data_IF_069921462567
#
_entry.id   IF_069921462567
#
_cell.length_a   1.000
_cell.length_b   1.000
_cell.length_c   1.000
_cell.angle_alpha   90.00
_cell.angle_beta   90.00
_cell.angle_gamma   90.00
#
_symmetry.space_group_name_H-M   'P 1'
#
loop_
_entity.id
_entity.type
_entity.pdbx_description
1 polymer ?
#
# COMPACT_ATOMS: atom_id res chain seq x y z
N UNK A 1 14.15 -13.29 -7.90
CA UNK A 1 13.56 -14.09 -7.21
C UNK A 1 12.36 -14.95 -7.71
N UNK A 2 12.44 -16.39 -7.64
CA UNK A 2 11.48 -17.35 -8.34
C UNK A 2 11.05 -18.10 -7.04
N UNK A 3 9.35 -17.70 -6.94
CA UNK A 3 8.02 -18.35 -6.16
C UNK A 3 7.62 -19.52 -7.58
N UNK A 4 7.69 -20.94 -6.54
CA UNK A 4 7.24 -21.81 -7.54
C UNK A 4 5.68 -22.24 -6.58
N UNK A 5 4.94 -22.81 -7.09
CA UNK A 5 3.84 -22.71 -6.29
C UNK A 5 3.89 -24.24 -5.52
N UNK A 6 2.82 -24.45 -4.94
CA UNK A 6 3.01 -25.53 -3.87
C UNK A 6 2.12 -26.84 -4.96
N UNK A 7 2.29 -26.45 -6.58
CA UNK A 7 1.54 -27.56 -7.30
C UNK A 7 3.00 -28.67 -7.71
N UNK A 8 2.87 -29.89 -7.25
CA UNK A 8 3.47 -30.61 -7.84
C UNK A 8 5.11 -30.73 -7.47
N UNK A 9 6.11 -32.19 -7.26
CA UNK A 9 7.18 -31.96 -7.28
C UNK A 9 7.21 -32.33 -9.01
N UNK A 10 8.25 -31.03 -9.40
CA UNK A 10 9.22 -31.34 -10.44
C UNK A 10 10.46 -31.93 -10.20
N UNK A 11 10.67 -33.89 -11.06
CA UNK A 11 10.59 -34.84 -11.11
C UNK A 11 12.69 -34.69 -10.22
N UNK A 12 12.96 -33.78 -9.36
CA UNK A 12 14.40 -33.63 -9.02
C UNK A 12 14.45 -33.54 -7.86
N UNK A 13 15.59 -33.62 -7.40
CA UNK A 13 15.76 -33.65 -5.53
C UNK A 13 16.41 -31.73 -5.57
N UNK A 14 15.01 -31.47 -5.01
CA UNK A 14 15.17 -30.13 -4.36
C UNK A 14 13.46 -29.44 -3.71
N UNK A 15 13.37 -28.69 -2.57
CA UNK A 15 12.72 -27.95 -2.21
C UNK A 15 11.60 -26.97 -3.38
N UNK A 16 10.68 -27.80 -3.68
CA UNK A 16 9.89 -27.05 -5.02
C UNK A 16 9.15 -25.65 -4.48
N UNK A 17 10.25 -24.83 -3.54
CA UNK A 17 9.78 -23.51 -2.63
C UNK A 17 9.74 -22.30 -3.61
N UNK A 18 10.80 -22.71 -5.07
CA UNK A 18 11.58 -21.54 -5.36
C UNK A 18 13.20 -20.93 -4.98
N UNK A 19 13.47 -19.75 -4.86
CA UNK A 19 14.69 -19.12 -5.19
C UNK A 19 14.80 -17.85 -4.67
N UNK A 20 15.66 -17.36 -3.64
CA UNK A 20 16.07 -16.20 -2.98
C UNK A 20 17.32 -15.40 -3.78
N UNK A 21 17.62 -14.97 -4.58
CA UNK A 21 18.78 -14.38 -5.06
C UNK A 21 18.96 -13.25 -4.52
N UNK A 22 20.09 -13.01 -3.68
CA UNK A 22 20.67 -11.62 -3.25
C UNK A 22 21.83 -11.18 -3.79
N UNK A 23 22.04 -10.06 -4.51
CA UNK A 23 22.78 -9.22 -5.16
C UNK A 23 23.08 -9.47 -6.48
N UNK A 24 22.08 -10.43 -7.29
CA UNK A 24 21.84 -10.58 -8.82
C UNK A 24 20.70 -11.12 -9.02
N UNK A 25 21.27 -11.51 -10.41
CA UNK A 25 19.70 -12.40 -11.30
C UNK A 25 20.48 -13.60 -11.42
N UNK A 26 19.97 -14.88 -11.28
CA UNK A 26 20.54 -15.94 -11.71
C UNK A 26 20.27 -16.69 -12.80
N UNK A 27 20.55 -16.95 -14.02
CA UNK A 27 19.89 -17.19 -15.48
C UNK A 27 19.41 -18.23 -15.43
N UNK A 28 19.93 -19.51 -14.69
CA UNK A 28 19.08 -20.35 -14.60
C UNK A 28 17.35 -20.74 -14.15
N UNK A 29 17.07 -19.45 -13.55
CA UNK A 29 15.82 -19.74 -12.85
C UNK A 29 14.63 -18.86 -13.86
N UNK A 30 15.16 -18.72 -14.81
CA UNK A 30 13.71 -18.20 -15.94
C UNK A 30 14.30 -18.29 -17.61
N UNK A 31 13.34 -17.85 -18.34
CA UNK A 31 13.55 -18.22 -19.76
C UNK A 31 13.39 -16.72 -20.50
N UNK A 32 13.98 -16.20 -21.62
CA UNK A 32 13.47 -15.33 -22.53
C UNK A 32 14.06 -14.12 -22.07
N UNK A 33 13.42 -12.86 -22.44
CA UNK A 33 13.87 -11.73 -21.93
C UNK A 33 13.19 -11.12 -20.64
N UNK A 34 14.07 -10.28 -19.85
CA UNK A 34 13.71 -9.93 -18.55
C UNK A 34 12.92 -8.49 -18.81
N UNK A 35 11.60 -8.16 -19.41
CA UNK A 35 10.94 -6.78 -19.03
C UNK A 35 10.59 -6.14 -17.39
N UNK A 36 11.27 -4.58 -18.21
CA UNK A 36 10.95 -4.00 -16.79
C UNK A 36 10.63 -2.86 -16.79
N UNK A 37 9.59 -2.72 -15.65
CA UNK A 37 8.93 -1.28 -15.04
C UNK A 37 9.40 -0.47 -14.02
N UNK A 38 9.24 0.94 -14.42
CA UNK A 38 10.19 1.64 -13.33
C UNK A 38 9.41 1.54 -11.97
N UNK A 39 10.39 1.23 -11.10
CA UNK A 39 9.87 2.23 -9.68
C UNK A 39 9.02 3.56 -9.48
N UNK A 40 8.05 4.00 -8.83
CA UNK A 40 7.45 5.09 -9.00
C UNK A 40 7.59 5.63 -8.27
N UNK A 41 7.60 5.08 -6.53
CA UNK A 41 8.05 5.84 -5.27
C UNK A 41 8.80 4.44 -4.40
N UNK A 42 10.04 4.98 -4.00
CA UNK A 42 10.52 4.13 -2.99
C UNK A 42 10.28 3.77 -1.67
N UNK A 43 9.07 3.45 -1.56
CA UNK A 43 8.43 3.44 -0.31
C UNK A 43 8.03 1.65 -0.27
N UNK A 44 7.09 1.06 -1.05
CA UNK A 44 6.99 0.02 -1.66
C UNK A 44 7.56 -0.26 -2.74
N UNK A 45 7.60 -1.67 -3.56
CA UNK A 45 8.25 -1.76 -4.98
C UNK A 45 6.67 -1.29 -5.54
N UNK A 46 6.76 0.03 -5.56
CA UNK A 46 5.34 0.39 -6.53
C UNK A 46 5.66 0.44 -8.11
N UNK A 47 5.31 0.21 -9.18
CA UNK A 47 4.64 -0.10 -10.53
C UNK A 47 3.51 0.79 -10.61
N UNK A 48 3.68 1.02 -12.22
CA UNK A 48 2.36 1.14 -13.11
C UNK A 48 1.73 0.36 -13.40
N UNK A 49 0.24 0.26 -13.66
CA UNK A 49 -0.63 -0.36 -14.29
C UNK A 49 -1.07 0.46 -15.40
N UNK A 50 -0.94 -0.04 -16.56
CA UNK A 50 -2.01 0.90 -17.74
C UNK A 50 -3.07 0.32 -17.87
N UNK A 51 -3.14 -1.42 -18.02
CA UNK A 51 -4.47 -1.60 -18.52
C UNK A 51 -4.40 -3.63 -18.13
N UNK A 52 -5.88 -3.63 -17.73
CA UNK A 52 -5.70 -5.02 -17.64
C UNK A 52 -7.30 -5.31 -18.44
N UNK A 53 -6.54 -7.07 -18.87
CA UNK A 53 -7.45 -7.48 -20.02
C UNK A 53 -7.76 -9.05 -19.07
N UNK A 54 -8.67 -9.75 -19.74
CA UNK A 54 -9.37 -11.28 -19.25
C UNK A 54 -10.29 -11.53 -20.18
N UNK A 55 -9.53 -12.30 -20.77
CA UNK A 55 -9.90 -13.46 -22.24
C UNK A 55 -9.36 -12.74 -23.38
N UNK A 56 -8.37 -11.61 -22.89
CA UNK A 56 -8.09 -10.66 -24.68
C UNK A 56 -9.35 -9.56 -24.58
N UNK A 57 -9.68 -9.23 -23.64
CA UNK A 57 -10.77 -8.27 -23.83
C UNK A 57 -10.13 -7.10 -22.30
N UNK A 58 -10.14 -5.82 -23.17
CA UNK A 58 -9.68 -5.13 -22.17
C UNK A 58 -10.55 -4.54 -20.67
N UNK A 59 -10.48 -3.96 -19.42
CA UNK A 59 -11.40 -4.03 -18.50
C UNK A 59 -11.89 -2.40 -19.28
N UNK A 60 -11.46 -1.49 -19.62
CA UNK A 60 -12.26 0.09 -20.13
C UNK A 60 -12.12 0.35 -19.18
N UNK A 61 -11.71 0.08 -18.01
CA UNK A 61 -11.43 1.12 -16.86
C UNK A 61 -10.66 2.24 -17.11
N UNK A 62 -10.97 3.96 -16.26
CA UNK A 62 -9.46 4.96 -16.63
C UNK A 62 -8.45 3.92 -15.55
N UNK A 63 -7.03 4.05 -16.07
CA UNK A 63 -5.98 3.46 -15.88
C UNK A 63 -5.99 4.06 -14.72
N UNK A 64 -6.07 5.09 -13.83
CA UNK A 64 -5.93 5.33 -12.70
C UNK A 64 -6.69 4.77 -11.69
N UNK A 65 -7.86 3.90 -11.84
CA UNK A 65 -8.63 3.10 -10.94
C UNK A 65 -7.60 1.77 -11.08
N UNK A 66 -6.13 1.20 -11.49
CA UNK A 66 -5.35 0.09 -11.54
C UNK A 66 -4.51 0.54 -10.23
N UNK A 67 -4.17 2.02 -10.24
CA UNK A 67 -3.37 2.74 -9.55
C UNK A 67 -3.58 3.18 -8.05
N UNK A 68 -5.42 3.28 -7.75
CA UNK A 68 -5.61 4.27 -6.58
C UNK A 68 -5.52 2.88 -5.31
N UNK A 69 -4.78 3.38 -4.47
CA UNK A 69 -3.84 4.55 -4.13
C UNK A 69 -2.57 4.11 -4.43
N UNK A 70 -2.07 2.80 -4.69
CA UNK A 70 -0.69 2.46 -5.15
C UNK A 70 -1.09 1.36 -5.88
N UNK A 71 -0.85 0.42 -6.52
CA UNK A 71 0.22 -0.76 -7.12
C UNK A 71 1.34 -0.75 -6.96
N UNK A 72 1.38 -2.13 -5.75
CA UNK A 72 2.81 -2.57 -5.66
C UNK A 72 2.78 -4.44 -6.13
N UNK A 73 4.06 -4.49 -5.93
CA UNK A 73 4.61 -6.27 -5.94
C UNK A 73 5.30 -6.14 -4.56
N UNK A 74 4.47 -7.68 -4.01
CA UNK A 74 4.63 -7.72 -3.05
C UNK A 74 4.33 -9.90 -2.38
N UNK A 75 5.81 -10.29 -2.22
CA UNK A 75 5.66 -11.88 -2.03
C UNK A 75 5.30 -12.09 -0.50
N UNK A 76 4.73 -10.82 0.27
CA UNK A 76 4.40 -10.99 1.88
C UNK A 76 2.72 -10.98 1.47
N UNK A 77 1.90 -11.29 0.46
CA UNK A 77 0.52 -11.25 0.44
C UNK A 77 0.16 -11.94 -0.57
N UNK A 78 -0.46 -13.20 0.09
CA UNK A 78 -0.82 -14.55 -0.62
C UNK A 78 -1.33 -14.40 -2.32
N UNK A 79 -2.47 -13.55 -2.26
CA UNK A 79 -3.51 -13.47 -3.54
C UNK A 79 -3.37 -12.48 -4.41
N UNK A 80 -3.50 -12.35 -5.54
CA UNK A 80 -3.94 -10.64 -6.23
C UNK A 80 -4.91 -9.91 -5.78
N UNK A 81 -4.88 -8.73 -4.98
CA UNK A 81 -5.50 -8.17 -4.59
C UNK A 81 -5.68 -6.94 -5.23
N UNK A 82 -7.03 -6.68 -5.74
CA UNK A 82 -7.62 -5.36 -6.53
C UNK A 82 -8.29 -4.39 -5.88
N UNK A 83 -8.58 -2.84 -6.39
CA UNK A 83 -9.41 -1.99 -5.60
C UNK A 83 -10.68 -2.87 -6.13
N UNK A 84 -11.73 -2.30 -4.98
CA UNK A 84 -13.26 -2.44 -4.75
C UNK A 84 -13.92 -2.44 -6.41
N UNK A 85 -13.30 -1.77 -7.25
CA UNK A 85 -13.84 -1.30 -8.31
C UNK A 85 -13.29 -2.09 -9.35
N UNK A 86 -12.05 -2.01 -9.57
CA UNK A 86 -11.33 -3.35 -10.36
C UNK A 86 -11.81 -5.04 -9.94
N UNK A 87 -11.97 -5.10 -9.33
CA UNK A 87 -12.13 -6.32 -8.77
C UNK A 87 -13.44 -6.82 -9.20
N UNK A 88 -14.65 -5.96 -8.69
CA UNK A 88 -15.43 -5.84 -9.60
C UNK A 88 -15.86 -6.30 -11.11
N UNK A 89 -15.23 -5.93 -11.69
CA UNK A 89 -14.50 -5.72 -13.34
C UNK A 89 -13.77 -6.80 -13.56
N UNK A 90 -13.11 -7.09 -12.65
CA UNK A 90 -12.57 -8.28 -13.09
C UNK A 90 -13.53 -10.07 -13.20
N UNK A 91 -13.91 -9.83 -12.04
CA UNK A 91 -15.07 -11.00 -11.53
C UNK A 91 -16.33 -10.90 -12.31
N UNK A 92 -16.95 -10.21 -12.80
CA UNK A 92 -17.73 -9.90 -13.94
C UNK A 92 -17.93 -10.32 -15.03
N UNK A 93 -15.99 -10.37 -15.55
CA UNK A 93 -15.47 -10.45 -16.73
C UNK A 93 -14.91 -11.81 -16.96
N UNK A 94 -14.34 -12.51 -15.59
CA UNK A 94 -14.19 -13.69 -15.18
C UNK A 94 -15.35 -14.43 -15.80
N UNK A 95 -16.81 -14.18 -15.13
CA UNK A 95 -17.59 -14.75 -15.07
C UNK A 95 -18.57 -15.25 -16.35
N UNK A 96 -17.93 -14.06 -17.20
CA UNK A 96 -18.90 -13.77 -18.71
C UNK A 96 -17.93 -14.79 -19.44
N UNK A 97 -16.69 -14.80 -18.83
CA UNK A 97 -15.69 -15.50 -20.24
C UNK A 97 -15.78 -17.01 -20.06
N UNK A 98 -15.97 -17.18 -18.77
CA UNK A 98 -15.74 -18.48 -18.16
C UNK A 98 -17.35 -18.96 -17.81
N UNK A 99 -17.44 -19.88 -18.93
CA UNK A 99 -18.94 -20.66 -18.72
C UNK A 99 -18.41 -21.35 -17.75
N UNK A 100 -18.50 -20.69 -16.40
CA UNK A 100 -18.01 -21.51 -15.27
C UNK A 100 -19.51 -21.97 -14.50
N UNK A 101 -20.12 -22.92 -14.34
CA UNK A 101 -21.13 -23.38 -13.31
C UNK A 101 -19.91 -24.11 -12.08
N UNK A 102 -19.74 -22.49 -11.11
CA UNK A 102 -19.13 -23.04 -10.06
C UNK A 102 -20.03 -23.59 -8.87
N UNK A 103 -19.71 -24.92 -8.40
CA UNK A 103 -20.84 -25.91 -7.41
C UNK A 103 -19.74 -27.56 -7.78
N UNK A 104 -19.70 -28.04 -6.71
CA UNK A 104 -20.02 -27.54 -4.72
C UNK A 104 -18.40 -27.68 -3.77
N UNK A 105 -18.85 -27.71 -3.00
CA UNK A 105 -18.15 -28.98 -1.85
C UNK A 105 -18.74 -28.59 -0.66
N UNK A 106 -19.58 -29.45 -0.53
CA UNK A 106 -19.39 -29.97 1.08
C UNK A 106 -18.76 -31.28 1.19
N UNK A 107 -18.07 -31.50 1.69
CA UNK A 107 -17.15 -32.57 2.96
C UNK A 107 -17.40 -34.05 2.87
N UNK A 108 -16.47 -34.35 3.78
CA UNK A 108 -16.16 -35.62 3.61
C UNK A 108 -15.80 -36.85 2.97
N UNK A 109 -14.59 -37.43 2.07
CA UNK A 109 -14.26 -39.16 2.04
C UNK A 109 -14.62 -39.22 0.50
N UNK A 110 -13.96 -38.17 -0.29
CA UNK A 110 -13.48 -38.15 -1.79
C UNK A 110 -12.64 -37.43 -2.23
N UNK A 111 -11.46 -38.14 -2.98
CA UNK A 111 -10.59 -37.87 -3.91
C UNK A 111 -10.87 -36.75 -4.82
N UNK A 112 -11.01 -35.65 -4.13
CA UNK A 112 -11.36 -34.10 -4.94
C UNK A 112 -10.59 -33.15 -4.73
N UNK A 113 -10.15 -32.49 -5.42
CA UNK A 113 -9.30 -30.92 -5.37
C UNK A 113 -10.11 -30.00 -5.31
N UNK A 114 -9.54 -29.53 -3.95
CA UNK A 114 -10.51 -28.02 -3.82
C UNK A 114 -9.84 -26.43 -4.24
N UNK A 115 -10.44 -25.91 -5.10
CA UNK A 115 -9.79 -24.93 -5.35
C UNK A 115 -10.44 -23.73 -4.58
N UNK A 116 -9.45 -22.60 -4.30
CA UNK A 116 -10.08 -21.44 -3.82
C UNK A 116 -9.98 -20.39 -5.26
N UNK A 117 -10.83 -19.05 -5.08
CA UNK A 117 -10.41 -18.25 -5.98
C UNK A 117 -9.50 -16.91 -5.86
N UNK A 118 -8.42 -17.41 -6.68
CA UNK A 118 -6.83 -16.57 -6.35
C UNK A 118 -6.96 -14.88 -6.35
N UNK A 119 -8.04 -14.34 -6.39
CA UNK A 119 -8.25 -13.03 -6.21
C UNK A 119 -9.01 -12.35 -5.22
N UNK A 120 -8.06 -11.29 -4.37
CA UNK A 120 -9.33 -11.01 -3.59
C UNK A 120 -9.14 -9.04 -3.68
N UNK A 121 -10.57 -8.26 -3.11
CA UNK A 121 -10.85 -7.17 -2.87
C UNK A 121 -9.60 -6.57 -2.12
N UNK A 122 -9.74 -5.11 -2.65
CA UNK A 122 -8.80 -4.30 -1.47
C UNK A 122 -9.89 -3.26 -1.61
N UNK A 123 -9.00 -2.35 -0.22
CA UNK A 123 -9.47 -0.93 -0.01
C UNK A 123 -8.76 0.20 -0.37
N UNK A 124 -7.39 -0.33 -0.62
CA UNK A 124 -6.47 0.83 -0.74
C UNK A 124 -5.15 0.11 -1.34
N UNK A 125 -4.92 -0.58 -1.96
CA UNK A 125 -3.96 -0.58 -2.73
C UNK A 125 -4.12 -2.13 -4.05
N UNK A 126 -3.53 -2.32 -5.26
CA UNK A 126 -3.53 -3.06 -6.06
C UNK A 126 -1.90 -3.88 -5.52
N UNK A 127 -2.21 -5.20 -5.55
CA UNK A 127 -1.40 -5.85 -5.13
C UNK A 127 -0.98 -7.35 -5.69
N UNK A 128 0.05 -7.22 -6.51
CA UNK A 128 0.43 -8.40 -7.19
C UNK A 128 1.33 -9.41 -6.23
N UNK A 129 0.71 -10.01 -5.68
CA UNK A 129 0.86 -10.92 -4.85
C UNK A 129 1.61 -12.80 -5.16
N UNK A 130 1.93 -13.16 -4.00
CA UNK A 130 2.27 -15.00 -4.51
C UNK A 130 1.80 -15.21 -5.78
N UNK A 131 0.22 -15.23 -5.74
CA UNK A 131 -0.26 -16.06 -6.79
C UNK A 131 -0.15 -15.32 -8.02
N UNK A 132 0.49 -14.26 -8.61
CA UNK A 132 0.83 -13.44 -9.60
C UNK A 132 2.81 -13.98 -10.03
N UNK A 133 3.46 -13.76 -8.63
CA UNK A 133 4.75 -13.73 -8.61
C UNK A 133 4.66 -15.42 -9.06
N UNK A 134 4.20 -16.12 -8.68
CA UNK A 134 4.17 -17.81 -8.97
C UNK A 134 4.58 -17.99 -10.21
N UNK A 135 4.45 -17.20 -11.36
CA UNK A 135 3.95 -17.12 -12.30
C UNK A 135 5.50 -16.77 -13.28
N UNK A 136 6.10 -15.84 -12.51
CA UNK A 136 7.42 -15.24 -12.82
C UNK A 136 8.38 -14.89 -12.26
N UNK A 137 10.07 -14.68 -12.88
CA UNK A 137 10.98 -14.55 -11.92
C UNK A 137 10.88 -13.30 -12.12
N UNK A 138 11.14 -12.35 -10.73
CA UNK A 138 10.98 -10.86 -10.33
C UNK A 138 12.38 -10.71 -10.00
N UNK A 139 12.82 -9.57 -10.75
CA UNK A 139 14.04 -8.97 -10.05
C UNK A 139 13.71 -7.60 -9.52
N UNK A 140 13.86 -7.38 -8.54
CA UNK A 140 14.06 -6.22 -7.68
C UNK A 140 15.26 -5.17 -7.93
N UNK A 141 15.09 -4.31 -8.64
CA UNK A 141 16.63 -3.75 -8.83
C UNK A 141 16.24 -2.52 -8.09
N UNK A 142 16.86 -2.18 -7.07
CA UNK A 142 16.50 -0.99 -6.56
C UNK A 142 17.64 -0.17 -6.85
N UNK A 143 18.89 -0.84 -7.47
CA UNK A 143 19.78 0.19 -7.39
C UNK A 143 19.57 0.89 -8.98
N UNK A 144 18.54 0.42 -9.68
CA UNK A 144 18.15 1.05 -11.28
C UNK A 144 16.56 1.80 -11.12
N UNK A 145 16.07 1.42 -10.15
CA UNK A 145 14.63 1.82 -9.69
C UNK A 145 13.47 1.49 -10.57
N UNK A 146 13.58 -0.14 -10.67
CA UNK A 146 13.12 -1.03 -11.61
C UNK A 146 12.70 -1.96 -11.39
N UNK A 147 11.46 -2.58 -11.14
CA UNK A 147 11.06 -4.00 -11.45
C UNK A 147 11.21 -5.15 -12.37
N UNK A 148 11.82 -5.82 -12.20
CA UNK A 148 11.57 -6.72 -13.81
C UNK A 148 11.00 -8.25 -13.80
N UNK A 149 10.33 -8.46 -14.95
CA UNK A 149 9.76 -9.75 -15.00
C UNK A 149 10.09 -10.44 -16.31
N UNK A 150 10.52 -11.79 -15.94
CA UNK A 150 10.37 -13.18 -17.12
C UNK A 150 9.48 -14.24 -16.68
N UNK A 151 9.69 -15.08 -17.84
CA UNK A 151 8.93 -16.21 -17.77
C UNK A 151 9.84 -17.15 -16.82
N UNK A 152 8.69 -17.91 -15.51
CA UNK A 152 9.98 -18.86 -14.58
C UNK A 152 9.44 -20.34 -15.13
N UNK A 153 10.43 -21.23 -15.05
CA UNK A 153 10.69 -22.26 -16.06
C UNK A 153 9.48 -23.70 -14.87
N UNK A 154 9.70 -22.89 -13.21
CA UNK A 154 9.23 -23.85 -12.41
C UNK A 154 7.21 -23.34 -12.28
N UNK A 155 7.21 -22.27 -13.13
CA UNK A 155 6.00 -22.09 -13.66
C UNK A 155 5.04 -22.54 -14.88
N UNK A 156 5.17 -24.57 -14.62
CA UNK A 156 4.57 -25.58 -15.37
C UNK A 156 3.82 -26.46 -14.73
N UNK A 157 2.59 -26.64 -15.42
CA UNK A 157 1.92 -27.38 -14.92
C UNK A 157 1.69 -28.91 -15.99
N UNK A 158 1.99 -29.95 -15.70
CA UNK A 158 2.24 -31.09 -16.75
C UNK A 158 3.14 -30.55 -18.30
N UNK A 159 4.18 -29.97 -17.53
CA UNK A 159 5.19 -29.47 -18.84
C UNK A 159 4.55 -28.21 -20.16
N UNK A 160 3.41 -27.90 -19.17
CA UNK A 160 2.47 -26.39 -20.17
C UNK A 160 2.92 -24.97 -19.32
N UNK A 161 3.33 -24.25 -19.60
CA UNK A 161 3.36 -22.72 -18.89
C UNK A 161 2.42 -22.69 -18.25
N UNK A 162 2.34 -22.02 -17.39
CA UNK A 162 0.65 -20.98 -16.69
C UNK A 162 0.97 -19.78 -17.20
N UNK A 163 1.95 -19.31 -17.35
CA UNK A 163 2.19 -17.40 -17.49
C UNK A 163 3.05 -17.29 -18.68
N UNK A 164 2.39 -16.14 -19.10
CA UNK A 164 2.64 -15.69 -20.33
C UNK A 164 3.59 -14.16 -20.18
N UNK A 165 4.54 -13.94 -20.60
CA UNK A 165 4.78 -12.65 -21.04
C UNK A 165 6.04 -11.59 -22.39
N UNK A 166 5.10 -10.99 -22.50
CA UNK A 166 5.30 -9.95 -23.92
C UNK A 166 5.62 -9.20 -23.91
N UNK A 167 6.21 -8.37 -25.09
CA UNK A 167 6.14 -6.69 -25.60
C UNK A 167 7.00 -6.62 -26.64
N UNK A 168 7.10 -5.37 -27.08
CA UNK A 168 6.51 -4.03 -26.69
C UNK A 168 5.43 -4.11 -27.02
N UNK A 169 4.23 -3.41 -26.45
CA UNK A 169 2.99 -2.54 -26.98
C UNK A 169 3.57 -1.27 -26.77
N UNK A 170 2.39 -0.80 -27.78
CA UNK A 170 1.96 0.48 -27.97
C UNK A 170 1.29 1.08 -26.86
N UNK A 171 1.75 1.94 -26.15
CA UNK A 171 0.44 3.07 -24.83
C UNK A 171 0.08 4.26 -25.43
N UNK A 172 -0.06 4.46 -26.85
CA UNK A 172 -0.37 6.07 -27.51
C UNK A 172 -1.88 6.14 -26.94
N UNK A 173 -2.80 5.41 -27.14
CA UNK A 173 -4.10 5.39 -26.50
C UNK A 173 -4.04 4.85 -24.79
N UNK A 174 -3.22 5.39 -24.01
CA UNK A 174 -3.28 5.21 -22.97
C UNK A 174 -2.95 6.81 -22.35
N UNK A 175 -3.82 7.09 -21.04
CA UNK A 175 -3.12 8.39 -20.28
C UNK A 175 -1.60 8.48 -20.25
N UNK A 176 -1.07 9.49 -20.22
CA UNK A 176 0.14 9.61 -20.12
C UNK A 176 0.86 9.37 -18.70
N UNK A 177 0.14 9.24 -18.37
CA UNK A 177 0.38 8.90 -16.31
C UNK A 177 -1.02 8.30 -15.66
N UNK A 178 -0.59 7.33 -15.41
CA UNK A 178 -2.12 6.62 -15.23
C UNK A 178 -1.61 6.41 -13.42
N UNK A 179 -1.09 7.03 -12.53
CA UNK A 179 -0.63 6.76 -11.30
C UNK A 179 -1.33 8.27 -10.83
N UNK A 180 -2.35 8.44 -9.76
CA UNK A 180 -3.12 9.29 -9.40
C UNK A 180 -2.35 10.19 -8.43
N UNK A 181 -2.53 11.76 -9.05
CA UNK A 181 -1.16 12.43 -7.62
C UNK A 181 -2.24 12.04 -6.58
N UNK A 182 -1.08 11.98 -5.51
CA UNK A 182 -1.11 12.01 -3.97
C UNK A 182 -2.47 13.78 -3.38
N UNK A 183 -3.64 13.00 -2.94
CA UNK A 183 -3.86 13.85 -1.94
C UNK A 183 -2.91 14.74 -1.34
N UNK A 184 -2.94 16.03 -1.49
CA UNK A 184 -1.99 16.98 -0.55
C UNK A 184 -2.67 17.39 0.51
N UNK A 185 -3.63 16.41 0.82
CA UNK A 185 -4.73 17.04 2.06
C UNK A 185 -3.87 16.53 3.47
N UNK A 186 -3.20 15.08 2.77
CA UNK A 186 -2.51 14.67 4.22
C UNK A 186 -1.41 15.46 4.83
N UNK A 187 -0.26 15.47 4.23
CA UNK A 187 1.07 16.64 4.23
C UNK A 187 0.60 18.01 5.10
N UNK A 188 -0.57 18.18 4.47
CA UNK A 188 -0.80 19.75 5.03
C UNK A 188 -1.86 19.58 6.79
N UNK A 189 -2.50 18.65 6.88
CA UNK A 189 -2.98 18.32 7.61
C UNK A 189 -1.50 18.34 9.01
N UNK A 190 -0.83 17.24 8.63
CA UNK A 190 0.58 17.07 9.56
C UNK A 190 1.50 18.44 10.17
N UNK A 191 1.78 18.94 8.96
CA UNK A 191 1.95 20.40 8.75
C UNK A 191 1.13 21.94 9.53
N UNK A 192 0.23 21.64 9.63
CA UNK A 192 -1.19 22.54 10.56
C UNK A 192 -0.90 21.71 12.02
N UNK A 193 -1.07 20.72 12.01
CA UNK A 193 -0.74 19.90 13.79
C UNK A 193 0.51 20.14 14.07
N UNK A 194 1.46 20.20 13.61
CA UNK A 194 2.94 20.40 14.07
C UNK A 194 2.82 22.26 14.44
N UNK A 195 2.49 23.06 13.79
CA UNK A 195 2.41 24.59 13.89
C UNK A 195 1.80 24.80 14.89
N UNK A 196 0.59 24.25 15.01
CA UNK A 196 -0.61 24.60 16.18
C UNK A 196 0.15 24.14 17.32
N UNK A 197 0.93 23.27 17.35
CA UNK A 197 1.50 22.25 18.66
C UNK A 197 3.29 23.13 18.89
N UNK A 198 3.85 23.61 18.09
CA UNK A 198 5.02 24.34 18.31
C UNK A 198 4.90 25.80 18.59
N UNK A 199 3.34 26.35 17.98
CA UNK A 199 2.88 28.39 18.84
C UNK A 199 2.44 27.71 19.82
N UNK A 200 1.40 26.63 20.60
CA UNK A 200 1.04 26.19 22.10
C UNK A 200 2.26 26.17 22.54
N UNK A 201 3.48 25.31 22.54
CA UNK A 201 4.68 25.19 23.11
C UNK A 201 5.02 26.89 23.62
N UNK A 202 5.89 27.46 22.52
CA UNK A 202 6.10 29.07 22.32
C UNK A 202 5.34 29.62 23.39
N UNK A 203 4.00 29.71 23.30
CA UNK A 203 2.94 31.02 24.74
C UNK A 203 3.01 30.38 25.79
N UNK A 204 3.25 28.54 25.75
CA UNK A 204 3.25 28.06 27.50
C UNK A 204 5.05 28.26 27.87
N UNK A 205 5.53 28.38 27.10
CA UNK A 205 7.25 28.80 27.64
C UNK A 205 7.42 29.97 28.15
N UNK A 206 7.10 31.06 26.96
CA UNK A 206 6.53 32.65 27.79
C UNK A 206 6.08 32.34 29.17
N UNK A 207 4.69 31.73 28.99
CA UNK A 207 4.07 31.76 30.84
C UNK A 207 4.96 31.83 31.71
N UNK A 208 5.14 30.52 31.33
CA UNK A 208 6.65 29.52 32.42
C UNK A 208 7.32 30.90 33.11
N UNK A 209 8.22 31.20 31.48
CA UNK A 209 8.91 32.50 32.29
C UNK A 209 8.64 33.27 32.76
N UNK A 210 7.65 33.74 32.02
CA UNK A 210 6.87 35.38 32.96
C UNK A 210 6.39 35.30 34.57
N UNK A 211 6.28 33.79 34.86
CA UNK A 211 5.68 33.38 36.54
C UNK A 211 6.80 32.82 37.30
N UNK A 212 8.26 32.62 36.48
CA UNK A 212 9.23 32.32 36.80
C UNK A 212 10.14 33.30 37.46
N UNK A 213 10.26 34.40 36.40
CA UNK A 213 10.90 35.67 36.54
C UNK A 213 10.20 36.39 38.01
N UNK A 214 11.05 36.24 39.25
CA UNK A 214 10.27 37.23 40.09
C UNK A 214 10.14 38.42 39.86
N UNK A 215 8.72 39.00 40.60
CA UNK A 215 8.64 40.41 40.44
C UNK A 215 9.29 40.96 41.17
N UNK A 216 10.77 41.66 40.30
CA UNK A 216 11.76 42.56 41.25
C UNK A 216 11.23 43.70 40.17
N UNK A 217 10.26 44.13 41.01
CA UNK A 217 10.51 45.76 41.26
C UNK A 217 8.81 46.40 40.82
N UNK A 218 8.73 46.14 42.20
CA UNK A 218 7.26 47.07 42.99
C UNK A 218 7.81 46.94 44.19
N UNK A 219 8.96 47.20 44.76
CA UNK A 219 9.29 48.69 46.16
C UNK A 219 8.99 49.31 45.57
N UNK A 220 7.63 50.54 45.98
CA UNK A 220 7.71 51.82 45.76
C UNK A 220 7.63 51.82 47.82
N UNK A 221 8.02 53.25 48.06
CA UNK A 221 8.25 53.33 49.79
C UNK A 221 7.05 53.55 50.42
N UNK A 222 6.48 52.95 51.52
CA UNK A 222 5.62 52.82 52.46
C UNK A 222 5.71 54.20 53.14
N UNK A 223 4.82 55.33 53.08
CA UNK A 223 4.14 56.12 53.98
C UNK A 223 3.44 56.16 54.41
N UNK A 224 3.45 56.29 56.54
CA UNK A 224 2.12 55.56 57.04
C UNK A 224 1.11 56.34 57.21
N UNK A 225 -0.20 56.02 57.16
CA UNK A 225 -1.20 56.56 57.64
C UNK A 225 -2.01 57.89 56.70
N UNK A 226 -3.38 56.91 56.16
CA UNK A 226 -4.41 57.14 56.21
C UNK A 226 -5.35 56.17 55.98
N UNK A 227 -6.15 55.32 57.08
CA UNK A 227 -7.00 54.12 57.06
C UNK A 227 -8.76 54.81 56.68
N UNK A 228 -8.99 54.41 55.68
CA UNK A 228 -10.36 55.06 55.55
C UNK A 228 -10.94 53.57 55.39
N UNK A 229 -11.72 53.24 56.54
CA UNK A 229 -13.06 52.04 56.76
C UNK A 229 -14.30 52.47 56.70
N UNK A 230 -14.41 52.33 54.61
CA UNK A 230 -15.78 53.14 54.23
C UNK A 230 -16.20 51.12 53.90
N UNK A 231 -15.83 50.14 54.77
CA UNK A 231 -16.63 48.82 54.48
C UNK A 231 -16.88 48.35 55.84
N UNK A 232 -17.84 48.69 56.84
CA UNK A 232 -18.47 48.45 57.84
C UNK A 232 -19.97 48.27 57.60
N UNK A 233 -20.65 47.36 56.78
CA UNK A 233 -22.03 47.01 56.55
C UNK A 233 -22.45 45.90 57.11
N UNK A 234 -22.87 45.93 58.95
CA UNK A 234 -23.75 45.49 59.97
C UNK A 234 -24.19 46.32 60.70
N UNK A 235 -25.60 46.58 60.58
CA UNK A 235 -26.35 47.62 61.06
C UNK A 235 -27.31 46.84 62.10
N UNK A 236 -26.85 46.40 63.70
CA UNK A 236 -27.76 45.51 64.15
C UNK A 236 -28.65 46.68 65.26
N UNK A 237 -29.53 47.03 65.12
CA UNK A 237 -30.72 47.87 65.61
C UNK A 237 -31.55 47.37 67.29
N UNK A 238 -31.26 47.37 68.18
CA UNK A 238 -31.93 47.07 69.03
C UNK A 238 -32.15 48.20 69.68
N UNK A 239 -33.22 48.18 70.28
CA UNK A 239 -34.52 48.56 71.22
C UNK A 239 -35.95 48.26 71.13
#
# INVERSE_FOLDING_TARGET
MQTCGAGLPVAGSGTNGGSLVLGGIEPSLYRGDIWYTPIKEEWYYQIEILKLEIGGQSLNLDCREYNADKAIVDSGTTLLRLPQKVFNAVVEAVVRTSLLYIQPMMGAGLNYECYRFGISPSTNALVLGATVMEGFYVVFDRARKRVGFAASPCAEIAGAPVSEISGPFSTDDIASNCVPALPLNEPVLWVVSYTLMSVCGVILLILIILLLLPSRCRHLPRDPEVVSDESSLVRHRWK
#
